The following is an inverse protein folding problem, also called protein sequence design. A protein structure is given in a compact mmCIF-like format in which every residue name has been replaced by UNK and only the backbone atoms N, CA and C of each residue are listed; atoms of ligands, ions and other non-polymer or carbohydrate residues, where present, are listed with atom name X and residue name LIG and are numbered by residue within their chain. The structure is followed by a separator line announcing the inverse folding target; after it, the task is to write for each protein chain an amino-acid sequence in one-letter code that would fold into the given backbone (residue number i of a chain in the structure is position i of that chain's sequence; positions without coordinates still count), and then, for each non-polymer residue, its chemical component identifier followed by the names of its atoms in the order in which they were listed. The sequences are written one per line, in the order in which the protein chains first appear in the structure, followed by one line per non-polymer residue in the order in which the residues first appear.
data_IF_671772734823
#
_entry.id   IF_671772734823
#
_cell.length_a   1.000
_cell.length_b   1.000
_cell.length_c   1.000
_cell.angle_alpha   90.00
_cell.angle_beta   90.00
_cell.angle_gamma   90.00
#
_symmetry.space_group_name_H-M   'P 1'
#
loop_
_entity.id
_entity.type
_entity.pdbx_description
1 polymer ?
#
# COMPACT_ATOMS: atom_id res chain seq x y z
N UNK A 1 8.16 2.57 17.42
CA UNK A 1 7.13 1.36 17.39
C UNK A 1 8.03 0.49 18.03
N UNK A 2 7.41 -0.65 18.52
CA UNK A 2 8.29 -2.13 18.98
C UNK A 2 8.25 -3.11 17.84
N UNK A 3 8.58 -4.46 17.70
CA UNK A 3 8.84 -5.11 16.83
C UNK A 3 7.61 -5.76 16.74
N UNK A 4 6.67 -5.93 17.83
CA UNK A 4 5.42 -6.59 17.53
C UNK A 4 3.95 -6.05 16.39
N UNK A 5 4.48 -4.49 17.15
CA UNK A 5 3.60 -3.59 15.88
C UNK A 5 4.23 -3.57 14.55
N UNK A 6 5.37 -3.33 14.33
CA UNK A 6 6.17 -2.95 12.68
C UNK A 6 5.48 -4.93 12.13
N UNK A 7 5.85 -5.72 12.73
CA UNK A 7 5.19 -7.00 12.07
C UNK A 7 3.95 -7.21 11.89
N UNK A 8 2.93 -6.54 12.69
CA UNK A 8 1.98 -6.67 11.82
C UNK A 8 0.98 -5.24 11.64
N UNK A 9 2.33 -4.50 11.56
CA UNK A 9 1.75 -3.05 10.33
C UNK A 9 2.09 -3.93 8.94
N UNK A 10 3.58 -4.82 8.63
CA UNK A 10 3.83 -5.42 7.55
C UNK A 10 2.79 -6.35 7.13
N UNK A 11 2.14 -7.02 8.25
CA UNK A 11 0.98 -7.71 7.94
C UNK A 11 -0.26 -7.35 7.23
N UNK A 12 -0.69 -6.56 7.50
CA UNK A 12 -1.79 -5.60 7.24
C UNK A 12 -1.37 -4.89 5.88
N UNK A 13 -0.10 -4.37 5.95
CA UNK A 13 0.26 -4.10 4.33
C UNK A 13 0.09 -5.23 3.03
N UNK A 14 0.76 -5.88 3.85
CA UNK A 14 0.77 -7.08 2.85
C UNK A 14 -0.38 -7.82 2.17
N UNK A 15 -1.49 -7.84 3.10
CA UNK A 15 -2.86 -8.22 3.24
C UNK A 15 -3.33 -7.14 2.16
N UNK A 16 -3.17 -5.58 1.77
CA UNK A 16 -4.04 -4.82 1.33
C UNK A 16 -3.12 -5.04 -0.12
N UNK A 17 -2.33 -5.23 -0.44
CA UNK A 17 -1.25 -5.76 -1.48
C UNK A 17 -1.94 -7.07 -2.25
N UNK A 18 -1.92 -8.20 -1.39
CA UNK A 18 -2.39 -9.63 -1.64
C UNK A 18 -4.15 -9.82 -2.34
N UNK A 19 -4.68 -8.58 -1.16
CA UNK A 19 -6.20 -8.58 -1.39
C UNK A 19 -6.64 -7.55 -2.82
N UNK A 20 -5.87 -6.51 -2.99
CA UNK A 20 -5.86 -5.65 -4.39
C UNK A 20 -5.27 -6.77 -5.32
N UNK A 21 -4.23 -7.61 -5.46
CA UNK A 21 -4.15 -8.54 -6.88
C UNK A 21 -4.81 -9.16 -6.81
N UNK A 22 -6.08 -10.15 -5.81
CA UNK A 22 -7.35 -10.52 -5.90
C UNK A 22 -7.77 -10.31 -6.61
N UNK A 23 -8.19 -9.10 -6.14
CA UNK A 23 -9.43 -8.33 -7.16
C UNK A 23 -9.08 -7.99 -8.44
N UNK A 24 -8.20 -7.31 -8.43
CA UNK A 24 -7.39 -6.76 -9.68
C UNK A 24 -7.28 -7.99 -11.06
N UNK A 25 -6.79 -8.87 -10.36
CA UNK A 25 -6.31 -10.33 -11.54
C UNK A 25 -5.15 -9.89 -11.83
N UNK A 26 -5.04 -10.74 -12.88
CA UNK A 26 -3.77 -10.97 -13.65
C UNK A 26 -2.76 -11.90 -13.12
N UNK A 27 -1.08 -11.93 -13.92
CA UNK A 27 -0.01 -12.69 -13.73
C UNK A 27 0.52 -12.11 -11.91
N UNK A 28 0.81 -13.34 -11.52
CA UNK A 28 1.22 -13.71 -10.54
C UNK A 28 2.59 -12.71 -10.31
N UNK A 29 3.46 -12.48 -11.97
CA UNK A 29 4.49 -11.58 -11.63
C UNK A 29 4.22 -10.25 -10.94
N UNK A 30 2.87 -9.75 -11.12
CA UNK A 30 2.55 -8.35 -10.75
C UNK A 30 1.99 -8.36 -9.24
N UNK A 31 2.27 -9.22 -8.17
CA UNK A 31 1.79 -9.49 -6.89
C UNK A 31 3.68 -8.75 -6.16
N UNK A 32 4.69 -9.22 -6.22
CA UNK A 32 5.79 -8.40 -5.72
C UNK A 32 5.55 -6.71 -6.05
N UNK A 33 4.96 -6.41 -7.09
CA UNK A 33 4.57 -4.59 -7.05
C UNK A 33 4.11 -4.37 -6.44
N UNK A 34 2.50 -5.28 -6.24
CA UNK A 34 1.82 -4.65 -5.60
C UNK A 34 1.96 -4.87 -3.99
N UNK A 35 2.83 -5.50 -3.35
CA UNK A 35 3.01 -5.30 -2.26
C UNK A 35 4.13 -4.18 -1.58
N UNK A 36 4.82 -4.17 -2.87
CA UNK A 36 5.76 -2.66 -3.10
C UNK A 36 5.13 -1.77 -2.45
N UNK A 37 3.83 -1.90 -3.20
CA UNK A 37 3.33 -0.46 -3.74
C UNK A 37 2.42 -0.36 -2.16
N UNK A 38 1.50 -1.24 -1.63
CA UNK A 38 1.10 -1.63 -0.57
C UNK A 38 1.81 -1.10 0.75
N UNK A 39 3.15 -1.25 0.89
CA UNK A 39 3.76 -1.04 2.03
C UNK A 39 4.40 0.32 2.16
N UNK A 40 4.81 1.00 0.63
CA UNK A 40 4.88 2.32 0.31
C UNK A 40 3.61 2.93 1.23
N UNK A 41 2.22 2.99 0.38
CA UNK A 41 1.47 4.05 0.84
C UNK A 41 1.11 3.86 2.45
N UNK A 42 1.09 2.56 3.26
CA UNK A 42 1.21 2.46 4.37
C UNK A 42 1.97 3.35 5.34
N UNK A 43 3.54 3.19 4.44
CA UNK A 43 4.41 3.75 5.73
C UNK A 43 3.92 4.93 5.63
N UNK A 44 3.50 5.98 4.05
CA UNK A 44 3.59 7.17 3.53
C UNK A 44 1.91 7.70 4.97
N UNK A 45 0.98 6.94 4.61
CA UNK A 45 -0.20 7.23 5.60
C UNK A 45 0.24 7.49 6.99
N UNK A 46 1.30 6.56 7.32
CA UNK A 46 1.25 6.13 8.40
C UNK A 46 2.25 7.74 9.07
N UNK A 47 3.50 8.19 8.42
CA UNK A 47 4.59 9.18 8.58
C UNK A 47 3.24 10.91 8.46
N UNK A 48 2.34 10.68 7.56
CA UNK A 48 1.98 11.75 7.01
C UNK A 48 1.01 12.14 8.38
N UNK A 49 -0.10 11.24 8.77
CA UNK A 49 -0.30 11.16 10.19
C UNK A 49 0.26 11.70 11.38
N UNK A 50 1.61 10.91 11.39
CA UNK A 50 2.26 11.53 12.57
C UNK A 50 2.71 13.36 12.31
N UNK A 51 3.07 13.51 10.97
CA UNK A 51 3.81 15.05 10.18
C UNK A 51 2.74 16.17 10.97
N UNK A 52 1.49 16.07 10.38
CA UNK A 52 -0.20 16.26 10.23
C UNK A 52 -0.91 16.52 11.65
N UNK A 53 -0.31 15.47 12.69
CA UNK A 53 -1.13 15.22 14.21
C UNK A 53 -2.28 14.33 13.78
N UNK A 54 -2.62 14.04 12.72
CA UNK A 54 -4.01 13.29 12.12
C UNK A 54 -3.66 11.60 12.89
N UNK A 55 -4.88 11.72 13.55
CA UNK A 55 -4.78 10.35 14.20
C UNK A 55 -5.53 9.65 14.04
N UNK A 56 -6.00 8.88 13.30
CA UNK A 56 -7.50 7.85 12.70
C UNK A 56 -6.85 6.53 12.97
N UNK A 57 -8.09 5.85 13.63
CA UNK A 57 -8.08 4.25 13.98
C UNK A 57 -7.15 4.15 14.32
N UNK A 58 -6.42 4.49 15.63
CA UNK A 58 -4.93 4.27 16.46
C UNK A 58 -5.43 2.86 16.74
N UNK A 59 -4.01 2.26 16.96
CA UNK A 59 -3.79 1.10 17.32
C UNK A 59 -2.41 0.89 17.80
N UNK A 60 -2.44 1.41 19.26
CA UNK A 60 -1.21 1.16 19.96
C UNK A 60 -0.56 2.40 19.47
N UNK A 61 1.26 2.41 18.71
CA UNK A 61 1.53 3.36 18.28
C UNK A 61 1.40 3.81 16.49
N UNK A 62 0.28 2.64 15.98
CA UNK A 62 0.24 2.85 14.66
C UNK A 62 -0.87 3.69 14.34
N UNK A 63 -0.77 4.46 13.06
CA UNK A 63 -2.27 5.11 12.83
C UNK A 63 -2.87 4.38 11.95
N UNK A 64 -3.45 3.38 12.43
CA UNK A 64 -3.69 2.14 11.28
C UNK A 64 -4.62 2.81 9.92
N UNK A 65 -6.01 4.01 10.44
CA UNK A 65 -6.75 4.18 9.23
C UNK A 65 -5.81 5.49 8.55
N UNK A 66 -5.08 6.15 8.99
CA UNK A 66 -4.40 6.52 7.58
C UNK A 66 -3.22 6.05 7.10
N UNK A 67 -2.49 5.00 7.39
CA UNK A 67 -1.52 3.84 7.03
C UNK A 67 -2.37 3.03 5.81
N UNK A 68 -3.69 2.99 6.31
CA UNK A 68 -4.83 2.59 5.21
C UNK A 68 -5.48 3.24 4.10
N UNK A 69 -5.45 4.02 4.49
CA UNK A 69 -5.77 5.15 3.40
C UNK A 69 -4.75 5.72 2.18
N UNK A 70 -3.11 5.51 2.68
CA UNK A 70 -2.05 5.58 2.41
C UNK A 70 -2.10 4.56 0.95
N UNK A 71 -1.82 3.50 1.51
CA UNK A 71 -1.85 2.02 1.03
C UNK A 71 -2.50 1.81 0.01
N UNK A 72 -4.02 2.23 0.52
CA UNK A 72 -4.93 1.84 -0.84
C UNK A 72 -4.50 3.12 -2.20
N UNK A 73 -4.29 4.42 -1.65
CA UNK A 73 -3.68 5.54 -2.69
C UNK A 73 -3.03 4.89 -3.30
N UNK A 74 -1.93 4.58 -3.20
CA UNK A 74 -0.19 4.33 -3.60
C UNK A 74 -0.71 2.97 -4.40
N UNK A 75 -1.71 2.14 -3.74
CA UNK A 75 -1.81 0.88 -4.68
C UNK A 75 -2.57 1.44 -6.14
N UNK A 76 -3.57 2.17 -6.00
CA UNK A 76 -4.46 2.86 -7.05
C UNK A 76 -3.47 3.53 -8.15
N UNK A 77 -2.84 4.64 -7.63
CA UNK A 77 -2.34 5.09 -8.28
C UNK A 77 -1.04 4.19 -8.89
N UNK A 78 -0.16 3.52 -8.60
CA UNK A 78 0.81 2.79 -8.75
C UNK A 78 0.85 1.94 -9.98
N UNK A 79 -0.38 1.06 -9.39
CA UNK A 79 -1.12 -0.07 -10.63
C UNK A 79 -1.75 0.98 -11.53
N UNK A 80 -2.56 2.13 -11.61
CA UNK A 80 -2.76 2.94 -13.31
C UNK A 80 -1.45 3.47 -14.07
N UNK A 81 -0.49 4.12 -13.03
CA UNK A 81 1.10 4.40 -13.78
C UNK A 81 1.31 3.13 -14.77
N UNK A 82 1.66 1.81 -14.06
CA UNK A 82 2.13 1.01 -14.39
C UNK A 82 1.96 0.49 -16.00
N UNK A 83 -0.05 0.60 -15.81
CA UNK A 83 -0.61 0.65 -17.17
C UNK A 83 -0.58 1.25 -18.23
N UNK A 84 -0.17 3.01 -18.17
CA UNK A 84 -0.15 3.69 -18.58
C UNK A 84 0.78 3.59 -19.80
N UNK A 85 2.25 3.04 -19.31
CA UNK A 85 3.60 2.50 -19.90
C UNK A 85 3.60 1.17 -20.80
N UNK A 86 2.96 0.31 -20.41
CA UNK A 86 2.50 -1.09 -21.07
C UNK A 86 1.63 -1.01 -21.92
N UNK A 87 1.09 -0.12 -22.31
CA UNK A 87 0.32 -0.15 -23.59
C UNK A 87 0.92 1.13 -24.53
N UNK A 88 1.93 2.07 -24.71
CA UNK A 88 2.80 2.34 -25.30
C UNK A 88 3.61 1.10 -26.11
N UNK A 89 4.42 0.19 -25.23
CA UNK A 89 5.31 -0.49 -25.97
C UNK A 89 4.57 -1.78 -26.65
N UNK A 90 3.29 -1.51 -26.50
CA UNK A 90 2.95 -2.65 -27.23
C UNK A 90 2.70 -1.94 -28.85
N UNK A 91 2.61 -0.92 -29.10
CA UNK A 91 2.18 0.05 -30.88
C UNK A 91 3.32 -0.04 -31.22
N UNK A 92 4.62 -0.62 -30.83
CA UNK A 92 5.68 0.08 -31.63
C UNK A 92 6.21 -1.55 -32.31
#
# INVERSE_FOLDING_TARGET
MTLPTILFALLVALLYGGLYHLIRGGSLWRLPLYFFLSILGFITGHLLGLWRGWIFIPLGALNLGLSSLGSILILLLGDWLSRIEGKDRSKV
#
